data_IF_323642585978
#
_entry.id   IF_323642585978
#
_cell.length_a   1.000
_cell.length_b   1.000
_cell.length_c   1.000
_cell.angle_alpha   90.00
_cell.angle_beta   90.00
_cell.angle_gamma   90.00
#
_symmetry.space_group_name_H-M   'P 1'
#
loop_
_entity.id
_entity.type
_entity.pdbx_description
1 polymer ?
#
# COMPACT_ATOMS: atom_id res chain seq x y z
N UNK A 1 15.11 13.19 -4.82
CA UNK A 1 14.46 12.48 -3.63
C UNK A 1 15.81 11.14 -3.76
N UNK A 2 15.65 10.83 -2.47
CA UNK A 2 16.68 9.60 -1.55
C UNK A 2 16.66 8.03 -2.21
N UNK A 3 17.01 7.03 -2.92
CA UNK A 3 16.45 5.98 -3.26
C UNK A 3 17.40 4.94 -2.31
N UNK A 4 16.72 3.77 -1.56
CA UNK A 4 17.00 2.19 -1.27
C UNK A 4 16.60 1.55 -2.14
N UNK A 5 17.49 0.04 -2.17
CA UNK A 5 17.06 -0.96 -2.54
C UNK A 5 15.75 -1.68 -1.77
N UNK A 6 14.65 -2.04 -2.30
CA UNK A 6 13.10 -3.22 -2.07
C UNK A 6 14.13 -4.65 -1.05
N UNK A 7 14.36 -4.33 -0.01
CA UNK A 7 14.93 -5.44 0.87
C UNK A 7 16.50 -5.96 0.34
N UNK A 8 16.36 -6.70 0.09
CA UNK A 8 17.68 -7.40 -0.80
C UNK A 8 17.93 -7.89 -1.87
N UNK A 9 16.57 -7.28 -2.69
CA UNK A 9 16.53 -6.98 -4.36
C UNK A 9 17.51 -5.97 -4.92
N UNK A 10 17.27 -5.66 -6.29
CA UNK A 10 18.48 -5.05 -6.85
C UNK A 10 17.38 -3.57 -7.50
N UNK A 11 15.63 -3.80 -7.18
CA UNK A 11 14.55 -2.47 -7.21
C UNK A 11 15.32 -1.58 -5.98
N UNK A 12 15.23 -0.46 -6.97
CA UNK A 12 15.35 0.46 -6.06
C UNK A 12 14.30 1.29 -6.06
N UNK A 13 13.98 1.79 -4.78
CA UNK A 13 12.38 2.50 -4.74
C UNK A 13 12.76 4.02 -3.84
N UNK A 14 12.07 5.02 -3.94
CA UNK A 14 12.12 6.42 -3.43
C UNK A 14 11.69 6.11 -1.66
N UNK A 15 12.80 6.51 -1.03
CA UNK A 15 12.09 6.58 0.51
C UNK A 15 10.57 6.82 1.07
N UNK A 16 9.81 7.70 -0.19
CA UNK A 16 8.54 8.30 -0.14
C UNK A 16 8.08 7.31 -1.56
N UNK A 17 7.19 6.74 -1.25
CA UNK A 17 5.89 6.33 -2.25
C UNK A 17 4.58 7.28 -2.44
N UNK A 18 3.86 7.19 -3.23
CA UNK A 18 2.23 7.83 -3.37
C UNK A 18 1.36 6.32 -3.47
N UNK A 19 0.91 6.83 -2.14
CA UNK A 19 -0.40 5.80 -2.38
C UNK A 19 -1.77 6.10 -3.06
N UNK A 20 -2.12 5.42 -3.96
CA UNK A 20 -3.31 5.83 -5.05
C UNK A 20 -4.94 5.86 -4.41
N UNK A 21 -4.61 4.98 -2.70
CA UNK A 21 -5.92 4.16 -2.16
C UNK A 21 -6.92 5.11 -2.20
N UNK A 22 -6.98 6.41 -2.34
CA UNK A 22 -8.06 7.66 -2.28
C UNK A 22 -8.76 7.99 -3.75
N UNK A 23 -7.84 7.11 -5.19
CA UNK A 23 -8.09 7.74 -6.63
C UNK A 23 -9.35 6.59 -6.76
N UNK A 24 -10.53 8.03 -7.09
CA UNK A 24 -11.85 7.20 -7.34
C UNK A 24 -12.29 6.57 -6.36
N UNK A 25 -12.10 6.64 -4.92
CA UNK A 25 -12.87 6.11 -3.84
C UNK A 25 -11.86 5.63 -2.54
N UNK A 26 -12.71 5.40 -1.60
CA UNK A 26 -11.86 5.12 -0.41
C UNK A 26 -11.49 3.90 0.03
N UNK A 27 -10.12 3.71 -0.93
CA UNK A 27 -9.51 1.85 -0.71
C UNK A 27 -10.96 1.00 -1.56
N UNK A 28 -10.78 -0.16 -1.16
CA UNK A 28 -11.71 -1.15 -1.69
C UNK A 28 -12.54 -1.05 -1.50
N UNK A 29 -13.33 -0.51 -0.42
CA UNK A 29 -14.93 -0.78 -0.25
C UNK A 29 -15.78 -0.21 -1.09
N UNK A 30 -16.83 -1.11 -1.96
CA UNK A 30 -17.77 -0.31 -2.90
C UNK A 30 -18.76 1.02 -2.52
N UNK A 31 -18.89 1.10 -1.07
CA UNK A 31 -19.78 2.35 -0.22
C UNK A 31 -18.82 3.08 -1.01
N UNK A 32 -17.85 3.58 -1.20
CA UNK A 32 -16.69 4.59 -1.00
C UNK A 32 -16.41 4.58 -2.13
N UNK A 33 -16.78 4.03 -3.32
CA UNK A 33 -16.90 4.46 -5.10
C UNK A 33 -16.90 5.99 -5.08
N UNK A 34 -16.11 6.65 -5.91
CA UNK A 34 -16.60 8.23 -6.02
C UNK A 34 -16.06 9.02 -5.11
N UNK A 35 -16.14 8.52 -3.89
CA UNK A 35 -16.09 9.48 -2.21
C UNK A 35 -14.61 9.82 -2.21
N UNK A 36 -13.74 9.81 -3.34
CA UNK A 36 -11.95 10.17 -3.23
C UNK A 36 -12.00 11.02 -4.16
N UNK A 37 -10.54 11.26 -4.47
CA UNK A 37 -10.06 12.12 -5.43
C UNK A 37 -10.57 11.78 -6.90
N UNK A 38 -11.20 12.59 -7.81
CA UNK A 38 -11.07 12.61 -8.58
C UNK A 38 -10.22 12.28 -9.76
N UNK A 39 -10.44 11.86 -11.25
CA UNK A 39 -9.24 11.50 -11.92
C UNK A 39 -8.51 12.57 -11.95
N UNK A 40 -8.62 14.34 -12.18
CA UNK A 40 -8.00 15.44 -11.94
C UNK A 40 -7.22 15.71 -11.10
N UNK A 41 -7.43 15.62 -10.25
CA UNK A 41 -7.16 15.69 -8.48
C UNK A 41 -5.84 14.58 -8.61
N UNK A 42 -6.25 13.69 -8.62
CA UNK A 42 -5.35 12.55 -8.72
C UNK A 42 -4.26 12.37 -10.02
N UNK A 43 -4.36 13.04 -11.45
CA UNK A 43 -3.86 13.43 -11.94
C UNK A 43 -2.80 14.22 -11.49
N UNK A 44 -3.00 15.67 -10.78
CA UNK A 44 -2.52 16.76 -10.17
C UNK A 44 -1.81 15.69 -9.02
N UNK A 45 -1.83 15.46 -8.71
CA UNK A 45 -0.94 14.38 -7.18
C UNK A 45 0.11 13.58 -8.08
N UNK A 46 -0.57 12.93 -8.74
CA UNK A 46 0.66 12.09 -9.61
C UNK A 46 1.98 13.17 -10.25
N UNK A 47 0.93 14.32 -10.61
CA UNK A 47 2.24 15.11 -11.62
C UNK A 47 3.01 15.66 -10.54
N UNK A 48 2.45 16.02 -9.06
CA UNK A 48 3.18 16.87 -8.13
C UNK A 48 4.52 15.54 -7.34
N UNK A 49 4.03 14.33 -7.09
CA UNK A 49 5.00 12.99 -6.93
C UNK A 49 5.98 13.13 -8.06
N UNK A 50 5.68 12.83 -9.40
CA UNK A 50 6.77 12.84 -10.10
C UNK A 50 7.73 14.23 -10.34
N UNK A 51 7.02 15.06 -10.17
CA UNK A 51 7.95 16.37 -9.89
C UNK A 51 9.36 16.45 -8.93
N UNK A 52 8.64 15.77 -7.52
CA UNK A 52 9.43 16.28 -7.04
C UNK A 52 10.45 15.25 -6.70
N UNK A 53 10.23 13.94 -7.91
CA UNK A 53 11.37 12.86 -8.18
C UNK A 53 10.94 11.54 -6.88
N UNK A 54 9.63 11.52 -6.70
CA UNK A 54 8.91 10.14 -6.37
C UNK A 54 8.76 9.46 -7.17
N UNK A 55 9.22 8.05 -7.45
CA UNK A 55 9.51 7.18 -8.37
C UNK A 55 8.74 5.37 -8.11
N UNK A 56 7.45 5.99 -6.77
CA UNK A 56 6.78 4.68 -6.74
C UNK A 56 5.69 4.78 -6.51
N UNK A 57 4.30 4.26 -7.30
CA UNK A 57 3.00 4.38 -6.75
C UNK A 57 2.81 3.25 -6.99
N UNK A 58 1.40 3.40 -5.51
CA UNK A 58 1.21 2.20 -4.99
C UNK A 58 -0.31 2.35 -5.21
N UNK A 59 -0.68 1.12 -5.80
CA UNK A 59 -2.26 1.11 -6.01
C UNK A 59 -3.09 -0.51 -5.54
N UNK A 60 -4.16 -1.06 -5.96
CA UNK A 60 -5.14 -1.92 -5.76
C UNK A 60 -5.93 -2.27 -6.95
N UNK A 61 -6.20 -3.41 -7.58
CA UNK A 61 -7.51 -3.44 -7.97
C UNK A 61 -8.57 -3.26 -7.91
N UNK A 62 -9.00 -3.16 -6.73
CA UNK A 62 -10.31 -3.32 -6.30
C UNK A 62 -10.60 -1.64 -5.86
N UNK A 63 -9.61 -0.66 -5.33
CA UNK A 63 -9.53 0.39 -5.16
C UNK A 63 -9.90 1.17 -5.96
N UNK A 64 -11.22 1.89 -5.35
CA UNK A 64 -12.63 3.00 -6.28
C UNK A 64 -12.92 2.09 -7.33
N UNK A 65 -13.11 0.69 -7.12
CA UNK A 65 -13.66 -0.34 -8.44
C UNK A 65 -12.93 -0.26 -9.35
N UNK A 66 -11.74 -0.27 -9.18
CA UNK A 66 -10.34 0.10 -10.45
C UNK A 66 -10.20 0.99 -10.99
N UNK A 67 -10.46 2.10 -10.35
CA UNK A 67 -10.58 3.14 -11.14
C UNK A 67 -9.38 3.66 -10.76
N UNK A 68 -9.04 3.44 -9.31
CA UNK A 68 -7.30 3.91 -9.30
C UNK A 68 -6.28 3.47 -9.95
N UNK A 69 -6.10 2.19 -10.54
CA UNK A 69 -5.58 1.54 -11.71
C UNK A 69 -5.62 2.48 -13.08
N UNK A 70 -7.05 2.77 -13.44
CA UNK A 70 -7.63 3.56 -14.57
C UNK A 70 -6.86 4.60 -14.54
N UNK A 71 -7.19 5.73 -13.30
CA UNK A 71 -6.43 6.92 -13.79
C UNK A 71 -4.65 6.83 -13.50
N UNK A 72 -4.14 6.01 -13.07
CA UNK A 72 -2.67 5.99 -13.01
C UNK A 72 -2.48 5.66 -14.62
N UNK A 73 -3.15 4.88 -15.36
CA UNK A 73 -3.14 4.46 -16.61
C UNK A 73 -3.46 5.70 -17.61
N UNK A 74 -4.46 6.40 -17.13
CA UNK A 74 -4.75 7.53 -18.34
C UNK A 74 -3.36 8.79 -18.22
N UNK A 75 -2.80 8.72 -17.08
CA UNK A 75 -1.74 9.46 -16.72
C UNK A 75 -0.64 8.77 -17.27
N UNK A 76 -0.38 7.99 -17.47
CA UNK A 76 1.02 7.33 -18.23
C UNK A 76 0.73 7.08 -19.43
N UNK A 77 -0.44 7.13 -19.77
CA UNK A 77 -0.74 7.43 -21.85
C UNK A 77 -0.65 9.19 -21.98
N UNK A 78 -0.69 10.06 -20.96
CA UNK A 78 -0.40 11.29 -21.15
C UNK A 78 0.77 11.74 -21.14
N UNK A 79 1.42 10.84 -20.02
CA UNK A 79 2.89 11.32 -19.67
C UNK A 79 4.37 10.79 -20.74
N UNK A 80 3.86 9.65 -21.41
CA UNK A 80 4.35 8.94 -22.28
C UNK A 80 5.65 7.79 -21.89
N UNK A 81 6.21 6.99 -22.74
CA UNK A 81 6.91 5.46 -22.43
C UNK A 81 7.82 5.77 -21.24
N UNK A 82 7.96 6.80 -21.29
CA UNK A 82 9.98 7.46 -20.72
C UNK A 82 9.75 7.15 -19.27
N UNK A 83 8.25 7.77 -18.72
CA UNK A 83 7.81 7.70 -17.46
C UNK A 83 7.33 6.17 -17.25
N UNK A 84 6.33 5.32 -17.63
CA UNK A 84 6.02 4.09 -17.53
C UNK A 84 7.52 3.53 -17.16
N UNK A 85 8.79 3.80 -18.15
CA UNK A 85 10.22 3.03 -18.15
C UNK A 85 10.97 3.37 -16.76
N UNK A 86 10.84 4.54 -16.11
CA UNK A 86 11.42 5.25 -15.01
C UNK A 86 10.25 4.52 -13.42
N UNK A 87 8.92 4.42 -13.75
CA UNK A 87 7.85 4.40 -12.70
C UNK A 87 8.14 3.20 -12.19
N UNK A 88 8.14 2.55 -10.70
CA UNK A 88 7.88 1.69 -10.00
C UNK A 88 6.65 1.32 -9.89
N UNK A 89 5.19 1.04 -10.41
CA UNK A 89 4.17 0.35 -10.30
C UNK A 89 4.04 -0.75 -9.49
N UNK A 90 3.21 -0.25 -8.39
CA UNK A 90 2.31 -1.65 -7.28
C UNK A 90 1.01 -1.52 -7.66
N UNK A 91 0.85 -3.25 -7.43
CA UNK A 91 -1.04 -3.44 -7.41
C UNK A 91 -0.78 -4.50 -6.52
N UNK A 92 -2.47 -5.00 -5.60
CA UNK A 92 -2.69 -5.52 -5.69
C UNK A 92 -3.81 -6.55 -5.63
N UNK A 93 -4.04 -7.46 -5.18
CA UNK A 93 -4.74 -8.84 -5.38
C UNK A 93 -5.88 -9.21 -3.92
N UNK A 94 -6.79 -9.56 -3.45
CA UNK A 94 -7.61 -10.00 -2.95
C UNK A 94 -8.97 -9.54 -2.34
N UNK A 95 -9.08 -8.06 -2.84
CA UNK A 95 -10.28 -7.36 -2.29
C UNK A 95 -11.49 -8.28 -3.17
N UNK A 96 -12.99 -7.90 -2.72
CA UNK A 96 -14.06 -7.99 -3.95
C UNK A 96 -13.98 -7.38 -5.05
N UNK A 97 -13.83 -7.27 -6.29
CA UNK A 97 -13.80 -7.23 -7.38
C UNK A 97 -15.39 -7.21 -8.41
N UNK A 98 -16.52 -8.10 -7.36
CA UNK A 98 -17.34 -8.43 -8.31
C UNK A 98 -18.39 -9.31 -7.32
N UNK A 99 -19.29 -9.12 -7.80
CA UNK A 99 -20.49 -10.33 -6.58
C UNK A 99 -20.42 -11.77 -6.64
N UNK A 100 -19.38 -12.55 -7.28
CA UNK A 100 -19.11 -14.32 -7.87
C UNK A 100 -18.38 -14.71 -6.89
N UNK A 101 -18.26 -15.93 -6.64
CA UNK A 101 -17.63 -16.34 -5.32
C UNK A 101 -16.34 -16.75 -6.08
N UNK A 102 -15.95 -16.44 -6.81
CA UNK A 102 -14.66 -16.53 -7.20
C UNK A 102 -14.01 -14.90 -7.75
N UNK A 103 -14.99 -14.06 -7.20
CA UNK A 103 -14.51 -12.32 -7.46
C UNK A 103 -13.55 -11.96 -6.46
N UNK A 104 -13.06 -12.64 -5.51
CA UNK A 104 -12.22 -12.16 -4.11
C UNK A 104 -10.99 -13.48 -4.17
N UNK A 105 -10.18 -13.41 -3.00
CA UNK A 105 -9.25 -13.80 -2.55
C UNK A 105 -7.99 -14.42 -3.23
N UNK A 106 -7.51 -15.59 -2.60
CA UNK A 106 -6.08 -15.68 -3.62
C UNK A 106 -5.86 -17.14 -4.12
N UNK A 107 -7.02 -17.62 -4.57
CA UNK A 107 -7.65 -18.58 -5.90
C UNK A 107 -6.68 -18.31 -6.66
N UNK A 108 -5.83 -19.77 -7.30
CA UNK A 108 -5.06 -19.08 -8.55
C UNK A 108 -5.76 -18.17 -9.81
N UNK A 109 -7.31 -19.19 -9.70
CA UNK A 109 -8.31 -18.09 -10.44
C UNK A 109 -8.22 -16.92 -10.60
N UNK A 110 -8.80 -16.55 -9.27
CA UNK A 110 -8.79 -15.04 -8.87
C UNK A 110 -7.42 -14.32 -9.52
N UNK A 111 -6.36 -14.47 -8.76
CA UNK A 111 -4.98 -13.85 -9.51
C UNK A 111 -4.49 -14.13 -10.78
N UNK A 112 -4.90 -15.39 -11.35
CA UNK A 112 -4.46 -15.59 -12.66
C UNK A 112 -5.75 -14.02 -13.76
N UNK A 113 -6.49 -14.05 -13.25
CA UNK A 113 -7.40 -13.62 -14.05
C UNK A 113 -6.97 -11.55 -13.52
N UNK A 114 -7.22 -11.32 -12.56
CA UNK A 114 -6.71 -9.99 -11.80
C UNK A 114 -5.71 -9.33 -12.37
N UNK A 115 -4.68 -10.13 -12.61
CA UNK A 115 -3.50 -9.72 -12.99
C UNK A 115 -3.55 -9.18 -14.38
N UNK A 116 -4.15 -9.86 -15.18
CA UNK A 116 -4.73 -9.71 -16.81
C UNK A 116 -5.54 -8.07 -16.78
N UNK A 117 -6.25 -8.20 -15.68
CA UNK A 117 -7.44 -7.59 -15.68
C UNK A 117 -6.72 -5.57 -15.34
N UNK A 118 -6.03 -5.71 -14.39
CA UNK A 118 -4.66 -4.51 -13.58
C UNK A 118 -3.99 -4.25 -14.66
N UNK A 119 -3.31 -5.36 -15.31
CA UNK A 119 -2.37 -4.69 -16.50
C UNK A 119 -3.23 -3.81 -17.43
N UNK A 120 -4.26 -4.55 -18.02
CA UNK A 120 -5.29 -3.82 -19.68
C UNK A 120 -5.70 -2.30 -18.69
N UNK A 121 -6.26 -2.20 -17.36
CA UNK A 121 -6.56 -1.06 -16.45
C UNK A 121 -5.33 0.11 -16.82
N UNK A 122 -4.16 -0.53 -16.42
CA UNK A 122 -3.07 0.28 -16.35
C UNK A 122 -2.59 0.94 -17.59
N UNK A 123 -2.55 -0.10 -18.28
CA UNK A 123 -2.44 -0.20 -19.96
C UNK A 123 -0.73 -0.55 -19.87
N UNK A 124 -0.12 -1.38 -19.16
CA UNK A 124 1.24 -1.68 -19.09
C UNK A 124 1.33 -2.98 -19.56
N UNK A 125 2.51 -3.75 -19.81
CA UNK A 125 2.64 -5.08 -19.72
C UNK A 125 3.26 -6.16 -18.48
N UNK A 126 3.37 -5.07 -17.68
CA UNK A 126 3.53 -5.65 -16.33
C UNK A 126 3.67 -4.80 -14.94
N UNK A 127 3.94 -5.03 -14.10
CA UNK A 127 4.13 -4.61 -12.61
C UNK A 127 5.44 -4.83 -12.35
N UNK A 128 5.97 -3.91 -12.05
CA UNK A 128 7.05 -4.21 -10.75
C UNK A 128 7.34 -5.03 -9.46
N UNK A 129 5.60 -4.39 -9.16
CA UNK A 129 5.17 -4.99 -7.77
C UNK A 129 3.68 -5.42 -7.53
N UNK A 130 4.00 -6.80 -7.18
CA UNK A 130 2.57 -7.02 -7.33
C UNK A 130 2.43 -7.74 -5.62
N UNK A 131 1.61 -7.59 -5.02
CA UNK A 131 1.21 -7.61 -3.37
C UNK A 131 -0.62 -8.55 -3.15
N UNK A 132 -0.14 -9.44 -2.40
CA UNK A 132 -1.17 -10.44 -1.80
C UNK A 132 -1.93 -9.01 -0.99
N UNK A 133 -2.94 -8.65 -0.83
CA UNK A 133 -3.65 -7.64 -0.29
C UNK A 133 -4.02 -8.00 1.24
N UNK A 134 -4.25 -9.47 1.52
CA UNK A 134 -4.52 -10.13 3.02
C UNK A 134 -4.03 -11.54 2.48
N UNK A 135 -4.42 -12.01 3.76
CA UNK A 135 -4.23 -13.21 4.49
C UNK A 135 -5.42 -13.86 4.08
N UNK A 136 -5.88 -15.15 2.88
CA UNK A 136 -6.61 -16.05 2.56
C UNK A 136 -6.49 -17.54 3.16
N UNK A 137 -7.66 -17.32 4.22
CA UNK A 137 -7.89 -18.65 5.16
C UNK A 137 -8.26 -19.85 4.06
N UNK A 138 -8.80 -19.35 3.04
CA UNK A 138 -9.77 -20.05 2.24
C UNK A 138 -8.83 -20.95 1.38
N UNK A 139 -7.73 -20.32 0.75
CA UNK A 139 -6.68 -21.17 -0.41
C UNK A 139 -5.73 -21.19 0.46
N UNK A 140 -5.45 -22.84 0.33
CA UNK A 140 -3.77 -23.02 0.59
C UNK A 140 -3.01 -22.29 0.31
N UNK A 141 -1.85 -21.97 0.64
CA UNK A 141 -0.84 -20.58 0.60
C UNK A 141 0.00 -21.20 -0.37
N UNK A 142 0.31 -22.76 -0.75
CA UNK A 142 1.37 -23.38 -1.62
C UNK A 142 0.38 -22.82 -3.22
N UNK A 143 -0.85 -23.31 -3.07
CA UNK A 143 -1.56 -22.68 -4.57
C UNK A 143 -1.06 -20.89 -4.87
N UNK A 144 -1.44 -20.34 -4.03
CA UNK A 144 -0.89 -18.83 -3.97
C UNK A 144 0.28 -18.20 -4.79
N UNK A 145 1.59 -19.37 -3.66
CA UNK A 145 2.72 -18.69 -3.74
C UNK A 145 3.37 -19.28 -5.44
N UNK A 146 2.27 -20.76 -5.78
CA UNK A 146 2.48 -21.21 -7.18
C UNK A 146 2.11 -20.62 -8.22
N UNK A 147 0.65 -19.73 -7.95
CA UNK A 147 -0.11 -18.71 -8.89
C UNK A 147 1.28 -17.23 -9.32
N UNK A 148 1.55 -17.28 -7.73
CA UNK A 148 2.56 -15.42 -8.16
C UNK A 148 4.21 -15.99 -8.72
N UNK A 149 4.69 -17.03 -8.35
CA UNK A 149 5.66 -17.76 -9.10
C UNK A 149 5.37 -17.94 -11.17
N UNK A 150 4.40 -18.44 -11.30
CA UNK A 150 4.17 -18.50 -12.43
C UNK A 150 3.53 -16.91 -12.92
N UNK A 151 3.04 -16.19 -12.50
CA UNK A 151 3.22 -14.82 -12.98
C UNK A 151 4.58 -14.06 -13.21
N UNK A 152 5.38 -14.19 -12.09
CA UNK A 152 7.02 -13.94 -12.68
C UNK A 152 7.52 -14.39 -13.67
N UNK A 153 7.57 -16.09 -13.71
CA UNK A 153 7.47 -16.46 -14.69
C UNK A 153 7.53 -15.98 -16.40
N UNK A 154 6.34 -15.83 -16.38
CA UNK A 154 5.04 -15.20 -17.14
C UNK A 154 5.72 -13.63 -17.93
N UNK A 155 6.50 -13.07 -16.78
CA UNK A 155 7.12 -12.20 -17.31
C UNK A 155 6.07 -10.67 -16.79
N UNK A 156 4.87 -11.22 -16.16
CA UNK A 156 3.73 -9.92 -16.33
C UNK A 156 3.91 -9.20 -14.71
N UNK A 157 4.71 -9.63 -13.72
CA UNK A 157 5.32 -8.62 -12.37
C UNK A 157 6.90 -9.40 -12.09
N UNK A 158 7.48 -8.12 -11.74
CA UNK A 158 8.79 -8.46 -11.37
C UNK A 158 9.20 -9.32 -9.86
N UNK A 159 8.34 -8.56 -8.93
CA UNK A 159 8.63 -9.39 -7.71
C UNK A 159 7.17 -9.34 -7.13
N UNK A 160 6.61 -9.84 -6.01
CA UNK A 160 5.74 -10.57 -5.26
C UNK A 160 6.07 -10.21 -4.26
N UNK A 161 4.56 -9.87 -2.96
CA UNK A 161 4.85 -9.54 -1.78
C UNK A 161 3.68 -9.70 -0.95
N UNK A 162 4.05 -9.46 0.35
CA UNK A 162 2.37 -9.35 1.30
C UNK A 162 1.96 -8.18 1.74
N UNK A 163 0.74 -8.25 1.90
CA UNK A 163 0.00 -7.10 2.91
C UNK A 163 -0.96 -7.89 3.83
N UNK A 164 -0.95 -6.68 4.89
CA UNK A 164 -1.25 -7.15 6.22
C UNK A 164 -1.14 -9.23 6.64
N UNK A 165 -0.08 -9.61 6.23
CA UNK A 165 0.68 -11.12 6.77
C UNK A 165 0.84 -10.84 8.01
N UNK A 166 0.52 -11.37 9.25
CA UNK A 166 1.52 -12.00 10.20
C UNK A 166 2.77 -12.73 9.76
N UNK A 167 3.87 -12.13 10.59
CA UNK A 167 5.05 -12.66 10.50
C UNK A 167 5.05 -14.36 10.37
N UNK A 168 4.53 -15.03 11.02
CA UNK A 168 4.45 -16.41 10.98
C UNK A 168 3.76 -17.22 9.60
N UNK A 169 2.64 -16.04 8.74
CA UNK A 169 2.02 -16.87 8.11
C UNK A 169 3.36 -16.18 6.72
N UNK A 170 3.98 -15.14 6.97
CA UNK A 170 5.22 -14.81 5.70
C UNK A 170 5.95 -15.55 5.91
N UNK A 171 7.04 -16.21 6.99
CA UNK A 171 7.79 -17.32 6.98
C UNK A 171 7.39 -18.36 6.29
N UNK A 172 6.19 -18.90 6.36
CA UNK A 172 5.50 -20.09 5.86
C UNK A 172 5.18 -19.97 4.10
N UNK A 173 5.20 -19.00 4.27
CA UNK A 173 5.23 -18.74 2.55
C UNK A 173 6.72 -18.63 2.15
N UNK A 174 7.69 -17.97 2.59
CA UNK A 174 8.54 -18.38 2.40
C UNK A 174 9.89 -19.77 2.29
N UNK A 175 9.15 -20.48 3.55
CA UNK A 175 9.72 -21.68 3.38
C UNK A 175 8.96 -22.69 2.01
N UNK A 176 7.75 -22.68 1.65
CA UNK A 176 7.08 -22.58 0.44
C UNK A 176 8.00 -22.71 -0.85
N UNK A 177 8.42 -21.15 -0.99
CA UNK A 177 9.10 -21.01 -1.44
C UNK A 177 10.40 -21.75 -1.92
N UNK A 178 11.64 -21.95 -0.71
CA UNK A 178 12.61 -22.36 -0.73
C UNK A 178 12.34 -24.40 -1.32
N UNK A 179 11.44 -24.67 -0.42
CA UNK A 179 11.24 -25.86 -0.28
C UNK A 179 10.94 -26.42 -1.88
N UNK A 180 10.64 -25.48 -2.57
CA UNK A 180 9.73 -25.69 -3.62
C UNK A 180 10.77 -25.33 -4.94
N UNK A 181 11.61 -24.50 -4.77
CA UNK A 181 12.62 -23.92 -5.78
C UNK A 181 11.59 -22.89 -6.32
N UNK A 182 10.99 -21.77 -5.95
CA UNK A 182 9.63 -20.74 -6.55
C UNK A 182 10.70 -20.02 -6.13
N UNK A 183 10.21 -18.66 -6.80
CA UNK A 183 10.58 -17.34 -6.53
C UNK A 183 9.50 -17.03 -4.73
N UNK A 184 10.35 -16.24 -4.09
CA UNK A 184 10.08 -15.73 -2.54
C UNK A 184 9.52 -14.63 -2.57
N UNK A 185 8.63 -13.73 -1.75
CA UNK A 185 8.38 -12.73 -1.18
C UNK A 185 9.36 -11.74 -0.72
N UNK A 186 9.38 -10.74 -1.07
CA UNK A 186 10.49 -10.22 -1.46
C UNK A 186 10.14 -8.72 -0.44
N UNK A 187 8.86 -8.61 0.01
CA UNK A 187 8.67 -7.14 0.58
C UNK A 187 7.28 -7.66 1.43
N UNK A 188 7.14 -6.88 2.65
CA UNK A 188 6.11 -6.56 3.67
C UNK A 188 5.40 -5.54 3.49
N UNK A 189 4.12 -4.99 2.66
CA UNK A 189 3.52 -3.86 3.27
C UNK A 189 2.12 -3.87 4.94
N UNK A 190 2.52 -3.18 5.41
CA UNK A 190 1.85 -3.43 6.88
C UNK A 190 1.35 -1.88 7.22
N UNK A 191 0.75 -1.97 7.98
CA UNK A 191 0.34 -0.59 9.12
C UNK A 191 1.31 -0.18 9.96
N UNK A 192 1.87 1.08 9.98
CA UNK A 192 2.85 1.06 10.98
C UNK A 192 3.14 2.82 10.74
N UNK A 193 2.57 3.13 12.26
CA UNK A 193 2.95 5.03 12.31
C UNK A 193 3.10 5.07 14.42
N UNK A 194 3.38 6.26 14.59
CA UNK A 194 3.58 6.89 16.24
C UNK A 194 2.59 6.08 16.91
N UNK A 195 1.15 5.66 16.15
CA UNK A 195 -0.19 5.45 17.19
C UNK A 195 -0.08 3.23 16.49
N UNK A 196 0.29 3.48 15.75
CA UNK A 196 0.24 1.79 15.32
C UNK A 196 1.77 1.17 15.27
N UNK A 197 2.58 0.29 16.21
CA UNK A 197 3.35 -0.33 16.11
C UNK A 197 3.83 -1.72 16.43
N UNK A 198 2.60 -2.41 16.05
CA UNK A 198 2.33 -3.70 15.98
C UNK A 198 3.57 -4.53 15.73
N UNK A 199 4.35 -3.94 14.63
CA UNK A 199 4.74 -4.97 13.68
C UNK A 199 6.28 -4.86 14.03
N UNK A 200 6.76 -3.99 15.37
CA UNK A 200 8.18 -3.93 15.41
C UNK A 200 8.24 -5.26 16.65
N UNK A 201 7.59 -6.10 17.12
CA UNK A 201 7.17 -7.25 18.08
C UNK A 201 8.09 -8.32 17.09
N UNK A 202 7.40 -8.41 16.04
CA UNK A 202 7.67 -9.79 15.16
C UNK A 202 8.12 -9.43 13.07
N UNK A 203 7.61 -8.47 13.16
CA UNK A 203 7.64 -8.70 11.61
C UNK A 203 9.11 -7.29 11.23
N UNK A 204 9.20 -6.49 11.67
CA UNK A 204 10.23 -5.64 11.81
C UNK A 204 11.77 -6.72 12.11
N UNK A 205 11.47 -7.58 12.52
CA UNK A 205 12.69 -8.17 13.25
C UNK A 205 12.90 -9.19 12.06
N UNK A 206 12.03 -9.87 11.45
CA UNK A 206 11.85 -10.77 10.50
C UNK A 206 12.27 -9.93 9.16
N UNK A 207 11.74 -9.10 8.95
CA UNK A 207 11.89 -8.15 7.33
C UNK A 207 13.46 -8.01 7.86
N UNK A 208 14.15 -7.94 8.92
CA UNK A 208 16.04 -7.87 9.00
C UNK A 208 16.40 -8.76 8.88
N UNK A 209 15.93 -10.12 9.49
CA UNK A 209 16.51 -11.30 9.50
C UNK A 209 16.61 -11.98 8.14
N UNK A 210 15.30 -11.79 7.27
CA UNK A 210 15.08 -12.26 5.90
C UNK A 210 15.75 -11.30 5.11
N UNK A 211 15.63 -10.16 5.03
CA UNK A 211 16.56 -9.20 4.30
C UNK A 211 15.03 -8.56 3.25
N UNK A 212 13.94 -8.60 3.72
CA UNK A 212 12.94 -8.23 3.04
C UNK A 212 12.66 -7.08 2.86
N UNK A 213 11.90 -6.51 1.86
CA UNK A 213 11.68 -4.73 2.20
C UNK A 213 10.70 -4.79 3.04
N UNK A 214 10.13 -3.27 3.64
CA UNK A 214 8.87 -3.11 4.16
C UNK A 214 8.28 -1.33 3.70
N UNK A 215 7.48 -1.40 3.86
CA UNK A 215 6.75 -0.43 3.04
C UNK A 215 6.04 -0.38 3.92
N UNK A 216 5.35 0.55 4.90
CA UNK A 216 4.46 1.32 5.53
C UNK A 216 3.39 1.63 4.89
N UNK A 217 1.98 1.65 5.24
CA UNK A 217 1.05 2.46 5.01
C UNK A 217 0.45 3.07 6.03
N UNK A 218 -0.47 4.20 6.18
CA UNK A 218 -0.91 4.50 7.09
C UNK A 218 -0.50 5.09 7.95
N UNK A 219 0.82 5.98 7.63
CA UNK A 219 1.84 6.55 8.48
C UNK A 219 1.37 7.15 9.21
N UNK A 220 0.43 8.20 8.98
CA UNK A 220 -0.22 9.23 9.64
C UNK A 220 -1.68 9.18 10.52
N UNK A 221 -1.90 8.22 10.58
CA UNK A 221 -2.78 6.94 11.38
C UNK A 221 -4.41 7.91 10.93
N UNK A 222 -4.77 8.02 9.49
CA UNK A 222 -5.76 8.40 9.40
C UNK A 222 -5.88 10.04 9.33
N UNK A 223 -4.88 10.32 9.45
CA UNK A 223 -4.27 11.71 9.96
C UNK A 223 -4.12 12.21 11.45
N UNK A 224 -4.53 11.58 12.25
CA UNK A 224 -4.43 11.91 13.35
C UNK A 224 -2.86 12.84 14.14
N UNK A 225 -1.93 12.42 13.54
CA UNK A 225 -0.70 12.55 13.26
C UNK A 225 -0.53 13.61 12.82
N UNK A 226 -1.59 14.39 12.26
CA UNK A 226 -1.13 15.67 11.85
C UNK A 226 -1.74 16.92 12.55
N UNK A 227 -2.29 16.83 13.82
CA UNK A 227 -2.79 17.67 14.73
C UNK A 227 -4.10 18.26 14.04
N UNK A 228 -4.47 17.73 13.19
CA UNK A 228 -6.35 18.28 12.66
C UNK A 228 -7.16 17.63 13.49
N UNK A 229 -7.31 16.81 14.65
CA UNK A 229 -8.33 16.17 15.62
C UNK A 229 -8.10 16.91 16.77
N UNK A 230 -9.07 17.24 17.06
CA UNK A 230 -9.49 17.87 18.93
C UNK A 230 -10.29 17.10 19.38
N UNK A 231 -10.75 16.27 20.51
CA UNK A 231 -11.17 15.64 21.26
C UNK A 231 -12.50 15.95 21.72
N UNK A 232 -12.99 16.97 22.02
CA UNK A 232 -13.85 17.90 22.18
C UNK A 232 -14.36 18.38 21.01
N UNK A 233 -13.90 18.70 19.94
CA UNK A 233 -14.38 19.17 18.62
C UNK A 233 -15.22 17.75 17.78
N UNK A 234 -16.03 18.61 16.87
CA UNK A 234 -16.55 18.09 15.61
C UNK A 234 -15.57 17.60 14.77
N UNK A 235 -15.40 16.45 13.84
CA UNK A 235 -14.75 16.00 12.80
C UNK A 235 -14.26 17.04 11.72
N UNK A 236 -13.27 17.13 11.12
CA UNK A 236 -13.30 18.11 10.47
C UNK A 236 -13.97 17.87 8.69
N UNK A 237 -14.43 18.61 8.23
CA UNK A 237 -15.42 18.08 7.00
C UNK A 237 -14.06 17.79 6.34
N UNK A 238 -15.07 16.31 5.26
CA UNK A 238 -13.83 15.76 4.24
C UNK A 238 -12.79 14.97 4.82
N UNK A 239 -12.18 15.07 6.35
CA UNK A 239 -11.14 14.15 6.80
C UNK A 239 -11.94 12.64 6.72
N UNK A 240 -10.85 11.98 6.74
CA UNK A 240 -10.99 10.51 7.42
C UNK A 240 -11.79 10.28 8.53
N UNK A 241 -12.22 10.71 9.44
CA UNK A 241 -13.28 10.64 10.41
C UNK A 241 -14.88 10.83 10.29
N UNK A 242 -14.86 11.74 8.98
CA UNK A 242 -16.37 12.26 8.67
C UNK A 242 -16.61 10.90 7.16
N UNK A 243 -15.77 10.52 6.71
CA UNK A 243 -15.73 9.33 5.23
C UNK A 243 -15.36 7.74 5.65
N UNK A 244 -14.50 7.69 6.45
CA UNK A 244 -14.10 6.30 6.96
C UNK A 244 -13.73 6.16 8.52
N UNK A 245 -14.29 6.35 9.48
CA UNK A 245 -14.21 6.69 10.74
C UNK A 245 -13.75 4.88 11.71
N UNK A 246 -14.29 3.74 11.20
CA UNK A 246 -14.46 2.94 12.03
C UNK A 246 -13.21 2.41 12.13
N UNK A 247 -11.96 2.21 11.12
CA UNK A 247 -10.67 1.89 11.41
C UNK A 247 -9.95 2.63 12.20
N UNK A 248 -10.63 4.08 13.21
CA UNK A 248 -9.18 4.76 14.00
C UNK A 248 -10.28 5.32 15.31
N UNK A 249 -11.84 4.06 15.48
CA UNK A 249 -12.34 4.86 16.47
C UNK A 249 -11.75 4.63 17.76
N UNK A 250 -10.64 3.20 17.76
CA UNK A 250 -9.55 2.84 18.79
C UNK A 250 -8.73 4.29 19.29
N UNK A 251 -8.32 4.94 18.41
CA UNK A 251 -7.31 6.19 18.44
C UNK A 251 -8.13 7.10 19.40
N UNK A 252 -9.92 7.95 18.96
CA UNK A 252 -10.82 8.71 19.35
C UNK A 252 -10.89 8.31 20.88
N UNK A 253 -9.50 8.99 21.88
CA UNK A 253 -9.92 8.48 23.19
C UNK A 253 -8.73 9.95 23.72
N UNK A 254 -9.41 10.36 24.88
CA UNK A 254 -8.16 11.12 25.58
C UNK A 254 -6.87 10.65 25.94
N UNK A 255 -6.08 9.78 25.91
CA UNK A 255 -4.94 9.31 26.11
C UNK A 255 -4.26 9.37 24.63
N UNK A 256 -4.99 9.26 23.44
CA UNK A 256 -4.32 9.57 22.57
C UNK A 256 -4.13 11.03 22.24
N UNK A 257 -5.16 11.87 22.36
CA UNK A 257 -5.01 13.15 22.55
C UNK A 257 -3.76 13.83 23.17
N UNK A 258 -3.85 13.33 24.68
CA UNK A 258 -2.39 13.79 25.41
C UNK A 258 -1.26 13.49 24.62
N UNK A 259 -0.98 12.17 23.61
CA UNK A 259 -0.36 11.74 23.24
C UNK A 259 0.31 12.61 22.01
N UNK A 260 -0.76 13.30 20.94
CA UNK A 260 -0.72 14.10 20.20
C UNK A 260 -0.50 16.08 20.15
N UNK A 261 -0.92 15.92 21.17
CA UNK A 261 -0.16 17.27 22.08
C UNK A 261 1.43 17.14 22.36
N UNK A 262 1.68 16.41 23.05
CA UNK A 262 3.24 16.20 23.37
C UNK A 262 4.00 16.45 21.95
N UNK A 263 3.24 15.80 20.73
CA UNK A 263 4.00 15.71 19.13
C UNK A 263 3.77 16.77 19.17
N UNK A 264 2.67 17.50 19.12
CA UNK A 264 2.40 18.81 18.86
C UNK A 264 3.53 19.89 19.61
N UNK A 265 3.74 19.87 20.49
CA UNK A 265 5.15 20.93 21.51
C UNK A 265 6.58 20.30 20.84
N UNK A 266 6.91 19.29 20.41
CA UNK A 266 8.00 18.30 20.08
C UNK A 266 8.09 18.80 18.49
N UNK A 267 6.97 18.87 17.32
CA UNK A 267 7.39 19.61 16.44
C UNK A 267 7.36 20.90 16.41
N UNK A 268 6.69 22.13 17.32
CA UNK A 268 6.68 23.54 17.22
C UNK A 268 8.50 23.75 17.62
N UNK A 269 9.17 22.68 18.59
CA UNK A 269 10.29 23.14 18.77
C UNK A 269 11.61 22.91 18.05
N UNK A 270 11.07 22.03 16.90
CA UNK A 270 12.07 21.37 16.11
C UNK A 270 11.49 22.33 14.59
N UNK A 271 10.23 23.50 14.79
CA UNK A 271 10.17 24.49 13.80
C UNK A 271 9.58 23.68 12.15
N UNK A 272 8.68 22.05 12.50
CA UNK A 272 8.35 21.18 11.74
C UNK A 272 6.88 20.97 12.05
N UNK A 273 6.27 20.72 10.73
CA UNK A 273 4.97 20.08 10.96
C UNK A 273 4.72 18.83 12.07
N UNK A 274 3.71 18.53 12.53
CA UNK A 274 3.25 17.36 12.97
C UNK A 274 3.87 16.28 11.89
N UNK A 275 3.21 16.22 10.72
CA UNK A 275 3.16 15.35 10.13
C UNK A 275 4.71 14.50 9.38
N UNK A 276 5.10 15.72 9.10
CA UNK A 276 6.89 15.74 8.75
C UNK A 276 7.37 15.41 10.16
N UNK A 277 7.46 15.63 11.29
CA UNK A 277 7.78 14.37 12.22
C UNK A 277 7.36 13.15 12.43
N UNK A 278 6.36 12.81 11.99
CA UNK A 278 5.56 11.04 12.11
C UNK A 278 5.87 11.00 10.74
N UNK A 279 6.44 11.47 9.92
CA UNK A 279 6.64 10.52 8.65
C UNK A 279 8.33 10.02 8.95
N UNK A 280 9.06 11.85 9.20
CA UNK A 280 10.33 11.19 9.62
C UNK A 280 10.93 9.97 10.52
N UNK A 281 9.87 9.94 11.61
CA UNK A 281 10.50 9.01 12.45
C UNK A 281 9.50 7.78 12.00
N UNK A 282 8.54 7.56 10.99
CA UNK A 282 8.67 6.09 10.07
C UNK A 282 9.71 5.46 9.38
N UNK A 283 10.52 6.95 8.91
CA UNK A 283 11.50 6.31 8.26
C UNK A 283 13.25 6.48 8.82
N UNK A 284 13.26 6.56 9.56
CA UNK A 284 14.52 6.10 10.64
C UNK A 284 14.85 5.33 10.84
#
# INVERSE_FOLDING_TARGET
MKTKNLGRTGLQITAVGLGCGNFGGVGSSPAFFGRGETEAEAHALMDTAWDIGINFFDTADAYGGGRSEAFIGNWLRRKGSHVRDQLILSSKVFNPVGEGPNDRGLSRRHIMRQIDASLMRLGVDYLDMYLVHEPDPTTPLEETVRALDDLVRQGKVRYFGASNFPAWLLVKGLWISDKNHLHRFEWVQNSYSLLDRGDEREMLPLCRDQQLGYTPFSPLAGGFLTGKYRLEADYPAGSRMTLRPEPYWRLWNAETFARLDKLGVMAADLGVSMAGLALAWVMG
#
